data_IF_811064250594
#
_entry.id   IF_811064250594
#
_cell.length_a   1.000
_cell.length_b   1.000
_cell.length_c   1.000
_cell.angle_alpha   90.00
_cell.angle_beta   90.00
_cell.angle_gamma   90.00
#
_symmetry.space_group_name_H-M   'P 1'
#
loop_
_entity.id
_entity.type
_entity.pdbx_description
1 polymer ?
#
# COMPACT_ATOMS: atom_id res chain seq x y z
N UNK A 1 -4.80 -17.38 -31.35
CA UNK A 1 -5.25 -17.44 -30.13
C UNK A 1 -6.22 -18.26 -29.67
N UNK A 2 -7.47 -18.10 -30.10
CA UNK A 2 -8.47 -18.78 -29.41
C UNK A 2 -8.81 -20.28 -29.16
N UNK A 3 -7.73 -21.27 -30.47
CA UNK A 3 -7.55 -22.42 -30.29
C UNK A 3 -6.53 -22.82 -29.25
N UNK A 4 -6.10 -22.01 -28.28
CA UNK A 4 -5.26 -22.32 -27.32
C UNK A 4 -6.08 -23.43 -25.88
N UNK A 5 -5.41 -24.05 -25.25
CA UNK A 5 -5.99 -24.42 -24.40
C UNK A 5 -5.64 -23.62 -23.03
N UNK A 6 -6.74 -22.96 -21.79
CA UNK A 6 -6.50 -21.84 -21.15
C UNK A 6 -5.39 -21.38 -20.42
N UNK A 7 -4.71 -22.42 -20.19
CA UNK A 7 -3.32 -22.48 -19.68
C UNK A 7 -1.94 -22.39 -20.17
N UNK A 8 -2.50 -22.75 -21.73
CA UNK A 8 -1.09 -21.92 -22.38
C UNK A 8 -1.75 -20.31 -23.09
N UNK A 9 -2.89 -20.40 -23.10
CA UNK A 9 -3.14 -19.44 -23.58
C UNK A 9 -2.77 -17.73 -22.10
N UNK A 10 -3.07 -18.22 -21.20
CA UNK A 10 -2.46 -17.70 -19.82
C UNK A 10 -0.98 -17.17 -20.07
N UNK A 11 -0.23 -18.05 -20.28
CA UNK A 11 1.64 -18.76 -19.87
C UNK A 11 1.80 -17.35 -21.20
N UNK A 12 1.12 -17.30 -22.50
CA UNK A 12 1.35 -16.80 -23.14
C UNK A 12 1.45 -15.21 -23.31
N UNK A 13 -0.03 -14.65 -22.37
CA UNK A 13 -0.13 -13.34 -22.43
C UNK A 13 0.56 -13.11 -20.89
N UNK A 14 1.40 -13.63 -20.53
CA UNK A 14 2.50 -13.27 -19.57
C UNK A 14 3.91 -12.56 -20.00
N UNK A 15 3.76 -12.92 -21.44
CA UNK A 15 5.07 -12.12 -22.26
C UNK A 15 4.70 -10.98 -23.35
N UNK A 16 3.71 -10.95 -22.81
CA UNK A 16 2.91 -9.60 -23.39
C UNK A 16 3.46 -8.49 -22.51
N UNK A 17 3.77 -7.22 -22.75
CA UNK A 17 3.86 -6.04 -22.26
C UNK A 17 2.34 -5.59 -22.09
N UNK A 18 2.60 -4.69 -20.75
CA UNK A 18 0.99 -3.69 -20.62
C UNK A 18 0.25 -3.31 -22.22
N UNK A 19 1.23 -2.47 -22.86
CA UNK A 19 0.86 -1.79 -23.86
C UNK A 19 0.19 -2.89 -24.83
N UNK A 20 0.70 -4.18 -25.13
CA UNK A 20 -0.04 -4.99 -25.85
C UNK A 20 -0.87 -6.17 -25.51
N UNK A 21 -1.08 -6.04 -24.18
CA UNK A 21 -2.54 -7.14 -23.53
C UNK A 21 -3.71 -5.60 -23.54
N UNK A 22 -3.20 -4.38 -23.30
CA UNK A 22 -4.31 -3.61 -23.27
C UNK A 22 -4.44 -3.63 -24.40
N UNK A 23 -3.71 -3.39 -25.82
CA UNK A 23 -4.12 -3.30 -27.03
C UNK A 23 -5.22 -4.91 -27.50
N UNK A 24 -4.44 -6.04 -26.76
CA UNK A 24 -5.40 -6.94 -27.05
C UNK A 24 -7.10 -7.38 -26.75
N UNK A 25 -6.68 -6.38 -25.03
CA UNK A 25 -8.08 -6.33 -24.46
C UNK A 25 -9.02 -5.78 -25.58
N UNK A 26 -8.68 -4.16 -26.22
CA UNK A 26 -9.73 -3.51 -26.93
C UNK A 26 -9.81 -4.27 -28.04
N UNK A 27 -9.95 -5.36 -28.73
CA UNK A 27 -9.81 -6.14 -30.08
C UNK A 27 -10.87 -6.95 -30.04
N UNK A 28 -11.57 -7.22 -28.83
CA UNK A 28 -12.74 -7.64 -28.40
C UNK A 28 -13.33 -8.54 -27.33
N UNK A 29 -14.31 -8.75 -27.02
CA UNK A 29 -15.11 -8.99 -25.59
C UNK A 29 -14.67 -10.21 -25.25
N UNK A 30 -14.03 -11.30 -25.90
CA UNK A 30 -13.44 -12.25 -25.67
C UNK A 30 -12.63 -12.32 -24.53
N UNK A 31 -11.15 -11.41 -25.54
CA UNK A 31 -9.70 -11.10 -24.74
C UNK A 31 -9.79 -10.11 -23.77
N UNK A 32 -11.20 -9.25 -23.31
CA UNK A 32 -11.27 -8.13 -22.52
C UNK A 32 -11.70 -8.88 -21.26
N UNK A 33 -12.69 -10.25 -21.42
CA UNK A 33 -13.68 -10.69 -20.48
C UNK A 33 -11.90 -11.44 -19.66
N UNK A 34 -11.26 -12.14 -20.56
CA UNK A 34 -9.85 -13.38 -20.19
C UNK A 34 -9.08 -12.86 -19.71
N UNK A 35 -8.70 -11.40 -20.18
CA UNK A 35 -7.49 -10.62 -19.54
C UNK A 35 -7.62 -10.32 -18.15
N UNK A 36 -8.95 -10.03 -18.01
CA UNK A 36 -9.54 -8.87 -16.74
C UNK A 36 -10.50 -10.49 -15.68
N UNK A 37 -9.99 -11.77 -16.07
CA UNK A 37 -9.95 -12.94 -15.20
C UNK A 37 -8.81 -13.46 -14.02
N UNK A 38 -7.42 -12.41 -15.17
CA UNK A 38 -6.37 -13.29 -14.87
C UNK A 38 -5.60 -12.27 -14.32
N UNK A 39 -6.18 -10.50 -14.13
CA UNK A 39 -5.07 -9.42 -13.95
C UNK A 39 -4.17 -9.35 -12.94
N UNK A 40 -4.40 -10.48 -12.44
CA UNK A 40 -3.34 -10.74 -11.01
C UNK A 40 -2.20 -11.15 -11.38
N UNK A 41 -1.57 -11.66 -12.79
CA UNK A 41 -0.55 -12.51 -13.20
C UNK A 41 -0.16 -11.94 -13.96
N UNK A 42 -0.74 -10.99 -14.95
CA UNK A 42 -0.76 -10.48 -16.05
C UNK A 42 -0.26 -8.75 -15.72
N UNK A 43 0.54 -8.40 -16.55
CA UNK A 43 1.75 -7.45 -16.52
C UNK A 43 0.51 -5.95 -16.50
N UNK A 44 0.78 -5.21 -15.29
CA UNK A 44 -0.07 -3.95 -15.70
C UNK A 44 1.18 -2.91 -15.60
N UNK A 45 0.09 -1.68 -16.24
CA UNK A 45 1.00 -0.39 -16.79
C UNK A 45 1.69 0.00 -15.11
N UNK A 46 2.91 -0.05 -15.30
CA UNK A 46 3.47 0.85 -13.82
C UNK A 46 4.05 2.27 -13.85
N UNK A 47 3.67 2.69 -12.82
CA UNK A 47 4.12 4.29 -12.10
C UNK A 47 5.08 4.39 -11.68
N UNK A 48 5.40 5.52 -11.20
CA UNK A 48 6.42 5.75 -10.78
C UNK A 48 6.11 5.94 -9.38
N UNK A 49 5.30 6.92 -8.93
CA UNK A 49 4.97 7.07 -7.30
C UNK A 49 3.07 7.41 -7.82
N UNK A 50 2.56 7.02 -6.79
CA UNK A 50 1.21 7.68 -5.90
C UNK A 50 1.53 8.38 -4.67
N UNK A 51 1.04 9.65 -4.55
CA UNK A 51 0.31 9.67 -3.19
C UNK A 51 -1.00 10.52 -3.10
N UNK A 52 -1.51 10.70 -1.72
CA UNK A 52 -2.54 11.07 -1.81
C UNK A 52 -2.54 12.82 -0.92
N UNK A 53 -3.11 13.75 -1.20
CA UNK A 53 -2.98 14.91 -0.95
C UNK A 53 -4.10 16.02 -0.73
N UNK A 54 -4.18 16.65 0.25
CA UNK A 54 -5.76 17.65 0.14
C UNK A 54 -5.47 18.98 0.19
N UNK A 55 -6.16 19.33 -0.70
CA UNK A 55 -6.37 20.99 -1.22
C UNK A 55 -5.65 21.82 -0.41
N UNK A 56 -5.56 22.35 0.66
CA UNK A 56 -5.55 22.74 1.49
C UNK A 56 -3.93 23.02 1.68
N UNK A 57 -3.07 21.92 1.68
CA UNK A 57 -1.45 21.97 1.16
C UNK A 57 -1.33 23.01 0.77
N UNK A 58 -1.13 24.21 0.45
CA UNK A 58 -0.88 25.25 -0.30
C UNK A 58 1.36 24.98 -0.54
N UNK A 59 1.25 23.80 -0.72
CA UNK A 59 2.59 23.06 -0.71
C UNK A 59 3.03 23.30 -2.48
N UNK A 60 2.38 23.31 -3.06
CA UNK A 60 2.57 23.53 -4.40
C UNK A 60 2.45 24.56 -5.30
N UNK A 61 3.92 25.12 -5.28
CA UNK A 61 4.23 26.35 -6.37
C UNK A 61 3.57 26.36 -7.30
N UNK A 62 3.47 27.63 -7.89
CA UNK A 62 2.58 27.45 -9.38
C UNK A 62 2.60 26.48 -10.22
N UNK A 63 1.65 25.99 -11.22
CA UNK A 63 1.53 24.88 -11.70
C UNK A 63 2.71 24.72 -12.58
N UNK A 64 3.74 23.71 -12.03
CA UNK A 64 4.89 23.33 -13.00
C UNK A 64 4.22 22.98 -14.44
N UNK A 65 5.05 23.14 -15.42
CA UNK A 65 4.27 22.97 -16.70
C UNK A 65 4.28 21.57 -17.02
N UNK A 66 4.81 20.51 -16.22
CA UNK A 66 4.82 19.23 -16.12
C UNK A 66 3.46 18.76 -15.49
N UNK A 67 2.65 19.56 -14.99
CA UNK A 67 1.68 18.99 -14.42
C UNK A 67 0.48 18.80 -15.32
N UNK A 68 -0.73 17.42 -15.12
CA UNK A 68 -1.77 17.77 -15.80
C UNK A 68 -2.95 17.25 -14.80
N UNK A 69 -3.74 18.18 -15.05
CA UNK A 69 -4.56 18.17 -13.90
C UNK A 69 -5.92 17.34 -15.34
N UNK A 70 -6.21 16.19 -14.45
CA UNK A 70 -7.54 15.06 -15.23
C UNK A 70 -8.54 15.97 -14.94
N UNK A 71 -9.72 16.10 -15.55
CA UNK A 71 -10.89 16.75 -15.39
C UNK A 71 -11.65 15.32 -15.53
N UNK A 72 -12.49 15.11 -14.67
CA UNK A 72 -13.08 13.70 -14.71
C UNK A 72 -14.61 14.36 -15.10
N UNK A 73 -14.78 15.09 -14.79
CA UNK A 73 -16.69 15.87 -15.09
C UNK A 73 -16.41 15.19 -16.35
N UNK A 74 -15.66 15.23 -17.18
CA UNK A 74 -16.18 15.00 -18.77
C UNK A 74 -16.29 13.11 -19.17
N UNK A 75 -15.92 12.61 -18.11
CA UNK A 75 -16.19 10.95 -17.74
C UNK A 75 -17.57 10.65 -17.63
N UNK A 76 -17.79 9.69 -18.71
CA UNK A 76 -19.01 9.17 -18.84
C UNK A 76 -18.75 7.67 -17.68
N UNK A 77 -19.34 8.18 -16.30
CA UNK A 77 -19.33 6.78 -15.00
C UNK A 77 -20.89 6.34 -16.07
N UNK A 78 -21.07 5.26 -16.79
CA UNK A 78 -22.08 4.15 -16.68
C UNK A 78 -21.97 3.27 -16.02
N UNK A 79 -22.10 2.97 -14.35
CA UNK A 79 -22.05 2.27 -13.79
C UNK A 79 -23.63 1.69 -13.32
N UNK A 80 -23.87 0.52 -13.87
CA UNK A 80 -25.27 0.14 -13.71
C UNK A 80 -25.47 -0.44 -11.89
N UNK A 81 -26.28 0.58 -10.72
CA UNK A 81 -26.34 -0.04 -9.46
C UNK A 81 -27.65 -0.36 -9.59
N UNK A 82 -27.85 -1.61 -8.56
CA UNK A 82 -28.86 -2.24 -8.12
C UNK A 82 -29.48 -1.36 -7.00
N UNK A 83 -30.63 -1.45 -7.05
CA UNK A 83 -31.88 -0.91 -5.93
C UNK A 83 -30.84 -0.35 -4.54
N UNK A 84 -30.77 -1.90 -4.04
CA UNK A 84 -29.91 -2.04 -2.70
C UNK A 84 -28.57 -1.61 -2.65
N UNK A 85 -27.53 -1.25 -3.96
CA UNK A 85 -26.57 -0.73 -3.40
C UNK A 85 -26.82 0.90 -3.59
N UNK A 86 -27.08 1.13 -4.65
CA UNK A 86 -27.93 2.70 -4.25
C UNK A 86 -28.15 3.38 -3.32
N UNK A 87 -29.39 2.71 -2.39
CA UNK A 87 -29.66 2.71 -1.43
C UNK A 87 -28.21 2.51 -0.09
N UNK A 88 -27.59 1.74 0.22
CA UNK A 88 -26.55 1.91 0.43
C UNK A 88 -25.43 3.14 0.61
N UNK A 89 -25.45 3.61 -1.10
CA UNK A 89 -24.68 4.64 -1.67
C UNK A 89 -25.09 6.27 -0.91
N UNK A 90 -26.42 6.22 -1.18
CA UNK A 90 -26.97 7.68 -0.48
C UNK A 90 -26.99 7.16 0.68
N UNK A 91 -27.18 6.36 1.50
CA UNK A 91 -26.70 6.14 3.06
C UNK A 91 -25.32 6.92 3.51
N UNK A 92 -24.54 6.52 3.08
CA UNK A 92 -23.11 6.79 2.99
C UNK A 92 -22.61 7.88 3.28
N UNK A 93 -23.57 8.58 1.66
CA UNK A 93 -23.34 10.36 1.42
C UNK A 93 -24.31 10.34 2.32
N UNK A 94 -25.09 10.63 3.08
CA UNK A 94 -26.32 11.14 4.61
C UNK A 94 -25.18 10.80 5.38
N UNK A 95 -24.11 9.83 5.72
CA UNK A 95 -23.34 9.37 6.69
C UNK A 95 -22.01 10.39 6.65
N UNK A 96 -22.08 11.17 5.75
CA UNK A 96 -20.85 11.74 5.36
C UNK A 96 -19.29 10.91 5.19
N UNK A 97 -19.48 9.45 4.42
CA UNK A 97 -18.40 8.78 4.76
C UNK A 97 -17.52 9.13 3.67
N UNK A 98 -16.14 9.83 4.12
CA UNK A 98 -14.94 10.11 3.52
C UNK A 98 -14.36 9.26 2.67
N UNK A 99 -13.90 9.84 1.26
CA UNK A 99 -13.39 9.04 0.29
C UNK A 99 -11.71 9.02 0.95
N UNK A 100 -11.18 9.95 1.68
CA UNK A 100 -9.92 9.36 2.17
C UNK A 100 -9.83 9.88 3.93
N UNK A 101 -8.82 9.26 4.69
CA UNK A 101 -9.04 9.88 5.84
C UNK A 101 -7.96 10.35 6.43
N UNK A 102 -7.67 11.54 6.73
CA UNK A 102 -6.84 12.54 7.51
C UNK A 102 -6.11 12.12 8.92
N UNK A 103 -4.60 11.57 8.79
CA UNK A 103 -4.18 10.85 9.52
C UNK A 103 -3.43 12.41 10.53
N UNK A 104 -3.19 13.54 9.52
CA UNK A 104 -2.46 14.16 10.64
C UNK A 104 -3.63 15.83 11.22
N UNK A 105 -4.25 15.72 12.46
CA UNK A 105 -4.77 16.77 12.89
C UNK A 105 -4.84 18.02 12.40
N UNK A 106 -3.13 18.65 12.05
CA UNK A 106 -2.40 20.04 11.90
C UNK A 106 -3.40 20.02 10.15
N UNK A 107 -3.40 19.43 9.29
CA UNK A 107 -3.69 19.35 8.18
C UNK A 107 -5.72 19.67 7.98
N UNK A 108 -6.28 20.70 8.00
CA UNK A 108 -7.55 20.58 8.07
C UNK A 108 -8.37 19.61 6.66
N UNK A 109 -9.03 18.58 7.19
CA UNK A 109 -9.66 18.04 5.75
C UNK A 109 -10.37 18.61 4.73
N UNK A 110 -10.00 19.48 3.83
CA UNK A 110 -10.28 19.87 2.72
C UNK A 110 -11.42 19.39 2.12
N UNK A 111 -12.19 20.21 1.09
CA UNK A 111 -13.49 19.18 0.49
C UNK A 111 -13.29 18.89 -0.67
N UNK A 112 -11.71 18.61 -0.84
CA UNK A 112 -11.12 18.24 -1.93
C UNK A 112 -10.07 17.22 -1.79
N UNK A 113 -10.00 16.14 -2.25
CA UNK A 113 -8.72 15.10 -2.02
C UNK A 113 -8.23 14.81 -3.50
N UNK A 114 -6.43 15.50 -3.75
CA UNK A 114 -5.89 15.09 -5.33
C UNK A 114 -5.55 13.32 -4.64
N UNK A 115 -5.28 13.02 -5.96
CA UNK A 115 -4.31 11.73 -5.92
C UNK A 115 -3.40 12.24 -7.24
N UNK A 116 -2.18 12.45 -6.61
CA UNK A 116 -1.04 12.76 -7.42
C UNK A 116 -0.40 11.19 -8.05
N UNK A 117 -0.14 11.00 -9.38
CA UNK A 117 0.16 10.32 -9.83
C UNK A 117 1.32 10.83 -10.40
N UNK A 118 2.15 9.57 -10.86
CA UNK A 118 3.82 10.28 -11.24
C UNK A 118 4.44 8.92 -12.36
N UNK A 119 4.75 9.93 -13.93
CA UNK A 119 5.67 9.29 -14.79
C UNK A 119 7.28 9.56 -15.47
N UNK A 120 7.63 8.67 -15.83
CA UNK A 120 8.97 8.98 -16.11
C UNK A 120 10.24 8.20 -16.08
N UNK A 121 11.05 9.35 -16.10
CA UNK A 121 12.37 9.41 -15.14
C UNK A 121 12.22 10.42 -14.50
N UNK A 122 13.25 10.67 -13.73
CA UNK A 122 13.38 11.34 -12.59
C UNK A 122 13.36 12.72 -12.80
N UNK A 123 14.20 12.90 -14.27
CA UNK A 123 14.29 13.84 -14.81
C UNK A 123 13.15 14.98 -15.66
N UNK A 124 12.10 13.66 -16.21
CA UNK A 124 11.00 13.83 -17.12
C UNK A 124 9.71 13.77 -16.24
N UNK A 125 9.73 13.94 -15.31
CA UNK A 125 8.75 13.35 -14.48
C UNK A 125 7.24 13.96 -14.91
N UNK A 126 6.34 13.48 -15.42
CA UNK A 126 4.69 13.57 -16.13
C UNK A 126 4.04 13.69 -14.26
N UNK A 127 3.45 14.74 -13.83
CA UNK A 127 2.56 14.45 -13.04
C UNK A 127 1.02 14.99 -13.19
N UNK A 128 0.24 13.79 -12.84
CA UNK A 128 -1.48 13.69 -13.09
C UNK A 128 -1.76 13.76 -11.90
N UNK A 129 -2.72 14.75 -11.82
CA UNK A 129 -3.70 15.16 -10.53
C UNK A 129 -4.94 14.87 -10.85
N UNK A 130 -5.49 13.88 -10.12
CA UNK A 130 -7.16 13.78 -10.26
C UNK A 130 -7.37 14.28 -8.92
N UNK A 131 -8.29 15.00 -9.21
CA UNK A 131 -9.59 15.71 -8.38
C UNK A 131 -10.65 15.26 -7.96
N UNK A 132 -10.72 14.07 -6.67
CA UNK A 132 -11.72 13.85 -6.04
C UNK A 132 -12.62 14.47 -4.82
N UNK A 133 -13.86 14.62 -4.61
CA UNK A 133 -14.65 14.96 -3.52
C UNK A 133 -14.23 14.34 -2.29
N UNK A 134 -13.84 14.92 -1.47
CA UNK A 134 -13.52 14.08 0.10
C UNK A 134 -14.73 13.72 0.43
N UNK A 135 -16.02 14.95 0.24
CA UNK A 135 -17.33 13.95 0.87
C UNK A 135 -18.10 13.73 -0.20
N UNK A 136 -18.35 12.75 -0.71
CA UNK A 136 -19.11 12.92 -2.33
C UNK A 136 -20.66 13.40 -1.64
N UNK A 137 -21.02 13.76 -2.45
CA UNK A 137 -22.48 15.01 -2.10
C UNK A 137 -23.46 14.22 -2.97
N UNK A 138 -23.17 13.19 -4.09
CA UNK A 138 -24.33 12.52 -4.83
C UNK A 138 -23.91 11.37 -5.34
N UNK A 139 -24.89 10.29 -5.68
CA UNK A 139 -24.36 9.16 -6.27
C UNK A 139 -23.86 9.45 -7.65
N UNK A 140 -23.49 10.32 -8.22
CA UNK A 140 -22.34 10.71 -9.34
C UNK A 140 -20.96 10.86 -9.04
N UNK A 141 -21.09 11.41 -7.89
CA UNK A 141 -19.88 11.53 -7.52
C UNK A 141 -19.51 10.10 -6.74
N UNK A 142 -20.14 9.38 -5.97
CA UNK A 142 -19.66 7.99 -6.15
C UNK A 142 -19.25 7.18 -6.90
N UNK A 143 -20.01 7.42 -7.77
CA UNK A 143 -19.94 6.54 -9.12
C UNK A 143 -18.11 6.97 -9.66
N UNK A 144 -17.91 8.22 -9.44
CA UNK A 144 -16.42 9.01 -9.79
C UNK A 144 -15.43 8.40 -9.53
N UNK A 145 -15.58 8.44 -7.87
CA UNK A 145 -14.67 7.54 -7.16
C UNK A 145 -14.06 6.77 -7.55
N UNK A 146 -15.53 5.70 -7.42
CA UNK A 146 -15.67 4.13 -8.04
C UNK A 146 -14.88 4.19 -9.35
N UNK A 147 -14.78 5.03 -10.26
CA UNK A 147 -14.30 4.80 -11.20
C UNK A 147 -12.86 5.28 -11.60
N UNK A 148 -12.53 5.97 -10.31
CA UNK A 148 -11.20 6.10 -10.50
C UNK A 148 -10.11 5.41 -9.81
N UNK A 149 -10.81 4.62 -8.71
CA UNK A 149 -10.50 3.59 -7.58
C UNK A 149 -10.16 2.53 -8.77
N UNK A 150 -11.00 1.97 -9.77
CA UNK A 150 -10.61 0.80 -10.98
C UNK A 150 -9.76 1.13 -11.73
N UNK A 151 -9.72 2.89 -12.04
CA UNK A 151 -8.14 2.56 -12.74
C UNK A 151 -7.07 2.65 -11.74
N UNK A 152 -7.14 3.34 -10.58
CA UNK A 152 -5.91 3.01 -9.90
C UNK A 152 -5.55 1.75 -9.75
N UNK A 153 -6.78 0.33 -9.31
CA UNK A 153 -6.13 -0.65 -8.75
C UNK A 153 -5.45 -1.43 -10.13
N UNK A 154 -6.01 -1.07 -11.47
CA UNK A 154 -5.34 -1.81 -12.40
C UNK A 154 -3.92 -1.42 -12.54
N UNK A 155 -3.42 -0.43 -11.86
CA UNK A 155 -1.39 -0.10 -12.42
C UNK A 155 -1.02 -0.82 -11.35
N UNK A 156 0.26 -0.62 -11.67
CA UNK A 156 1.40 -1.30 -10.04
C UNK A 156 1.84 0.17 -10.26
N UNK A 157 3.00 0.23 -9.04
CA UNK A 157 3.09 1.79 -8.92
C UNK A 157 5.11 1.11 -7.95
N UNK A 158 6.47 2.26 -8.65
CA UNK A 158 7.11 1.55 -7.69
C UNK A 158 6.80 2.09 -6.60
N UNK A 159 6.51 3.38 -6.20
CA UNK A 159 6.31 4.15 -4.53
C UNK A 159 5.01 4.21 -4.41
N UNK A 160 4.42 4.51 -3.02
CA UNK A 160 3.61 5.05 -3.22
C UNK A 160 3.85 5.79 -1.69
N UNK A 161 3.06 6.97 -1.40
CA UNK A 161 3.23 7.68 -0.12
C UNK A 161 1.91 7.89 0.67
N UNK A 162 1.70 7.64 1.56
CA UNK A 162 0.70 7.80 2.79
C UNK A 162 1.14 8.53 4.05
N UNK A 163 1.16 9.73 4.07
CA UNK A 163 2.40 10.44 5.14
C UNK A 163 0.76 11.25 5.71
N UNK A 164 0.10 12.08 5.11
CA UNK A 164 -1.01 13.17 5.24
C UNK A 164 -2.66 12.04 5.23
N UNK A 165 -2.70 11.87 4.30
CA UNK A 165 -4.16 11.26 3.52
C UNK A 165 -4.05 9.46 3.33
N UNK A 166 -4.85 8.82 3.41
CA UNK A 166 -4.86 7.73 2.78
C UNK A 166 -6.52 7.56 2.39
N UNK A 167 -6.47 6.16 1.51
CA UNK A 167 -7.82 6.24 1.33
C UNK A 167 -8.63 5.38 2.39
N UNK A 168 -9.99 5.76 2.54
CA UNK A 168 -10.78 5.03 3.12
C UNK A 168 -11.12 3.31 3.14
N UNK A 169 -10.67 3.18 3.45
CA UNK A 169 -10.83 1.62 3.69
C UNK A 169 -12.67 0.86 3.56
N UNK A 170 -13.22 1.55 4.33
CA UNK A 170 -15.00 1.79 3.83
C UNK A 170 -15.57 1.88 2.69
N UNK A 171 -15.32 3.39 1.94
CA UNK A 171 -16.08 3.82 0.87
C UNK A 171 -15.10 2.72 -0.19
N UNK A 172 -13.85 1.82 -0.27
CA UNK A 172 -13.72 1.48 -1.29
C UNK A 172 -14.51 0.00 -0.83
N UNK A 173 -14.69 -0.38 0.13
CA UNK A 173 -15.49 -1.84 0.14
C UNK A 173 -16.79 -1.44 0.00
N UNK A 174 -17.53 -0.53 0.00
CA UNK A 174 -18.92 0.25 -0.04
C UNK A 174 -18.92 0.36 -1.64
N UNK A 175 -17.58 0.59 -2.78
CA UNK A 175 -17.84 1.12 -3.99
C UNK A 175 -17.96 -0.27 -4.80
N UNK A 176 -17.58 -1.52 -4.13
CA UNK A 176 -17.01 -2.77 -4.91
C UNK A 176 -17.62 -3.36 -4.21
N UNK A 177 -18.44 -3.41 -3.49
CA UNK A 177 -19.45 -4.41 -2.82
C UNK A 177 -20.17 -5.58 -3.73
N UNK A 178 -19.80 -6.67 -3.36
CA UNK A 178 -20.68 -7.52 -4.35
C UNK A 178 -19.70 -8.47 -5.65
N UNK A 179 -18.77 -7.37 -6.23
CA UNK A 179 -18.35 -7.65 -6.79
C UNK A 179 -16.96 -9.12 -6.60
N UNK A 180 -16.77 -9.92 -7.65
CA UNK A 180 -15.43 -11.02 -7.82
C UNK A 180 -14.07 -10.87 -8.39
N UNK A 181 -14.65 -9.68 -9.62
CA UNK A 181 -13.74 -9.57 -10.42
C UNK A 181 -12.86 -8.97 -10.38
N UNK A 182 -13.11 -7.89 -9.69
CA UNK A 182 -11.52 -6.72 -9.13
C UNK A 182 -10.59 -6.72 -8.20
N UNK A 183 -9.83 -6.98 -8.25
CA UNK A 183 -8.58 -6.93 -7.27
C UNK A 183 -9.17 -5.29 -6.32
N UNK A 184 -9.32 -5.42 -5.34
CA UNK A 184 -9.15 -3.62 -4.67
C UNK A 184 -8.07 -3.48 -4.03
N UNK A 185 -7.38 -3.91 -4.93
CA UNK A 185 -5.57 -4.27 -4.38
C UNK A 185 -4.66 -3.11 -5.09
N UNK A 186 -4.20 -2.35 -3.97
CA UNK A 186 -2.67 -1.66 -4.72
C UNK A 186 -1.76 -2.08 -4.96
N UNK A 187 -0.87 -2.30 -5.91
CA UNK A 187 0.43 -3.32 -5.90
C UNK A 187 1.24 -1.96 -6.17
N UNK A 188 2.17 -2.15 -5.55
CA UNK A 188 3.56 -1.45 -5.26
C UNK A 188 4.56 -1.94 -4.68
N UNK A 189 5.94 -1.48 -5.16
CA UNK A 189 7.56 -1.81 -4.57
C UNK A 189 7.24 -1.36 -3.44
N UNK A 190 7.15 -0.01 -2.75
CA UNK A 190 7.34 0.03 -2.12
C UNK A 190 6.95 1.40 -1.34
N UNK A 191 6.21 1.51 0.04
CA UNK A 191 4.94 2.34 0.80
C UNK A 191 6.36 3.01 1.72
N UNK A 192 5.62 4.18 1.95
CA UNK A 192 5.92 5.15 3.22
C UNK A 192 4.24 5.19 4.09
N UNK A 193 4.35 4.91 5.01
CA UNK A 193 2.94 5.44 6.07
C UNK A 193 3.31 5.72 7.16
N UNK A 194 2.72 6.97 7.61
CA UNK A 194 2.90 7.30 8.81
C UNK A 194 1.83 6.74 9.65
N UNK A 195 1.77 6.16 11.22
CA UNK A 195 1.05 5.91 11.62
C UNK A 195 0.79 6.62 13.06
N UNK A 196 1.58 7.82 13.12
CA UNK A 196 1.78 8.64 14.32
C UNK A 196 0.77 8.87 15.19
N UNK A 197 -0.42 9.26 14.82
CA UNK A 197 -1.19 9.93 14.97
C UNK A 197 -2.53 9.57 14.79
N UNK A 198 -3.52 9.46 13.94
CA UNK A 198 -4.60 8.97 14.29
C UNK A 198 -5.53 7.86 13.05
N UNK A 199 -6.01 7.40 13.59
CA UNK A 199 -6.93 6.33 12.66
C UNK A 199 -6.59 5.36 12.12
N UNK A 200 -4.89 4.51 12.92
CA UNK A 200 -4.29 3.65 13.12
C UNK A 200 -5.30 2.56 12.64
N UNK A 201 -6.00 2.23 13.25
CA UNK A 201 -6.82 0.50 13.27
C UNK A 201 -7.33 1.01 11.49
N UNK A 202 -7.98 2.14 11.32
CA UNK A 202 -8.08 2.38 9.61
C UNK A 202 -7.26 1.56 8.91
N UNK A 203 -6.07 2.73 9.39
CA UNK A 203 -4.94 2.75 8.29
C UNK A 203 -4.12 0.46 7.96
N UNK A 204 -4.32 0.64 9.38
CA UNK A 204 -3.68 -1.12 9.62
C UNK A 204 -5.01 -2.31 8.59
N UNK A 205 -6.27 -1.86 8.56
CA UNK A 205 -6.84 -2.30 7.51
C UNK A 205 -7.22 -2.17 6.16
N UNK A 206 -6.83 -0.64 5.60
CA UNK A 206 -5.98 -0.50 4.38
C UNK A 206 -4.97 -1.30 4.05
N UNK A 207 -3.98 -0.91 4.72
CA UNK A 207 -2.69 -2.19 4.72
C UNK A 207 -3.16 -3.56 4.28
N UNK A 208 -3.88 -4.12 5.16
CA UNK A 208 -3.91 -5.48 4.97
C UNK A 208 -4.80 -6.31 3.92
N UNK A 209 -5.70 -5.15 4.01
CA UNK A 209 -7.18 -5.14 2.77
C UNK A 209 -6.67 -4.99 1.42
N UNK A 210 -6.05 -3.93 1.40
CA UNK A 210 -5.87 -2.86 -0.18
C UNK A 210 -4.43 -2.70 -0.73
N UNK A 211 -3.82 -3.06 0.50
CA UNK A 211 -1.89 -3.03 -0.54
C UNK A 211 -1.70 -4.15 -0.68
N UNK A 212 -0.87 -4.39 -1.72
CA UNK A 212 0.32 -5.61 -1.87
C UNK A 212 1.79 -5.21 -2.11
N UNK A 213 2.75 -5.28 -1.11
CA UNK A 213 3.70 -3.97 -1.20
C UNK A 213 5.25 -5.63 -1.49
N UNK A 214 5.79 -5.46 -3.32
CA UNK A 214 6.39 -6.37 -3.18
C UNK A 214 8.01 -5.87 -2.76
N UNK A 215 8.09 -5.22 -1.91
CA UNK A 215 9.55 -5.05 -1.43
C UNK A 215 9.41 -4.24 0.10
N UNK A 216 9.56 -2.81 0.13
CA UNK A 216 9.80 -2.06 1.19
C UNK A 216 8.20 -1.30 1.58
N UNK A 217 7.54 -2.25 3.13
CA UNK A 217 6.65 -1.06 3.49
C UNK A 217 7.40 -0.67 4.76
N UNK A 218 7.56 0.76 4.38
CA UNK A 218 8.30 1.67 5.92
C UNK A 218 7.57 2.63 6.54
N UNK A 219 7.84 2.38 7.82
CA UNK A 219 6.61 2.75 8.92
C UNK A 219 7.50 3.60 9.54
N UNK A 220 5.96 4.54 9.90
CA UNK A 220 7.31 5.85 10.85
C UNK A 220 6.09 5.78 12.24
N UNK A 221 6.65 6.03 13.16
CA UNK A 221 5.96 5.78 14.24
C UNK A 221 6.25 7.63 15.01
N UNK A 222 5.49 8.08 15.50
CA UNK A 222 5.25 9.52 16.58
C UNK A 222 5.36 9.02 18.52
N UNK A 223 6.15 9.51 18.91
CA UNK A 223 5.76 9.42 20.44
C UNK A 223 5.79 8.04 20.48
N UNK A 224 5.18 7.54 21.75
CA UNK A 224 5.34 6.35 22.86
C UNK A 224 5.22 5.64 21.78
N UNK A 225 6.19 4.58 21.73
CA UNK A 225 5.75 3.37 20.89
C UNK A 225 4.92 2.41 21.32
N UNK A 226 4.65 2.15 22.36
CA UNK A 226 3.62 0.87 22.85
C UNK A 226 2.55 1.27 22.76
N UNK A 227 1.61 2.68 22.39
CA UNK A 227 0.54 2.96 21.89
C UNK A 227 0.22 1.97 20.45
N UNK A 228 1.43 1.57 19.81
CA UNK A 228 1.22 0.55 18.40
C UNK A 228 1.51 -1.29 18.53
N UNK A 229 1.36 -1.26 19.81
CA UNK A 229 1.55 -3.31 20.17
C UNK A 229 0.56 -4.17 19.18
N UNK A 230 -0.76 -3.47 19.52
CA UNK A 230 -2.06 -4.03 18.55
C UNK A 230 -1.55 -4.31 17.03
N UNK A 231 -1.25 -2.81 16.40
CA UNK A 231 -1.01 -2.90 15.08
C UNK A 231 -0.18 -3.14 14.80
N UNK A 232 1.46 -3.15 15.72
CA UNK A 232 2.67 -3.87 14.84
C UNK A 232 2.02 -5.50 15.13
N UNK A 233 1.92 -5.79 16.01
CA UNK A 233 1.92 -7.65 16.37
C UNK A 233 0.34 -7.98 15.35
N UNK A 234 -0.22 -7.26 14.98
CA UNK A 234 -1.33 -8.08 13.83
C UNK A 234 -1.20 -7.48 12.49
N UNK A 235 -0.25 -6.49 12.28
CA UNK A 235 0.80 -6.34 10.58
C UNK A 235 1.63 -7.75 10.74
N UNK A 236 2.58 -7.72 11.84
CA UNK A 236 3.81 -8.59 11.66
C UNK A 236 2.85 -10.57 11.33
N UNK A 237 2.24 -10.25 12.60
CA UNK A 237 1.41 -12.01 12.01
C UNK A 237 0.28 -12.38 10.98
N UNK A 238 -0.01 -11.13 10.10
CA UNK A 238 -0.93 -10.89 9.00
C UNK A 238 -0.76 -10.65 8.17
N UNK A 239 0.16 -9.96 7.87
CA UNK A 239 1.01 -9.43 6.88
C UNK A 239 1.44 -9.75 5.83
N UNK A 240 1.98 -10.93 5.85
CA UNK A 240 3.19 -11.78 5.25
C UNK A 240 2.62 -12.40 3.65
N UNK A 241 1.37 -12.21 4.10
CA UNK A 241 0.60 -12.80 2.35
C UNK A 241 0.42 -11.49 1.48
N UNK A 242 0.70 -10.22 1.76
CA UNK A 242 0.86 -8.92 1.50
C UNK A 242 1.72 -7.91 1.70
N UNK A 243 2.93 -8.05 2.34
CA UNK A 243 3.84 -7.15 2.32
C UNK A 243 5.27 -7.91 2.76
N UNK A 244 6.29 -8.24 1.36
CA UNK A 244 7.31 -8.80 1.40
C UNK A 244 8.35 -8.71 2.10
N UNK A 245 8.66 -7.27 2.96
CA UNK A 245 9.21 -6.48 3.93
C UNK A 245 9.17 -5.40 4.86
N UNK A 246 9.23 -5.42 5.94
CA UNK A 246 8.75 -4.24 6.91
C UNK A 246 9.77 -3.61 7.03
N UNK A 247 10.05 -2.08 6.93
CA UNK A 247 10.74 -1.36 7.18
C UNK A 247 10.47 -0.50 8.53
N UNK A 248 11.05 -0.35 9.76
CA UNK A 248 10.91 0.78 10.75
C UNK A 248 12.02 1.52 11.08
N UNK A 249 11.92 3.03 11.20
CA UNK A 249 12.60 4.26 11.35
C UNK A 249 12.52 3.99 13.34
N UNK A 250 12.93 3.59 14.15
CA UNK A 250 13.08 3.79 15.59
C UNK A 250 13.69 4.47 16.22
N UNK A 251 13.29 5.35 17.30
CA UNK A 251 13.92 5.92 18.22
C UNK A 251 14.62 4.79 19.39
N UNK A 252 13.67 3.85 19.66
CA UNK A 252 13.85 3.07 21.18
C UNK A 252 13.94 1.73 20.45
N UNK A 253 14.71 1.01 21.18
CA UNK A 253 14.36 -0.89 20.44
C UNK A 253 12.90 -1.46 21.02
N UNK A 254 12.02 -0.63 21.83
CA UNK A 254 10.60 -1.32 22.18
C UNK A 254 10.00 -2.09 21.29
N UNK A 255 9.68 -1.73 20.05
CA UNK A 255 8.75 -2.37 18.89
C UNK A 255 9.57 -3.26 18.28
N UNK A 256 11.15 -3.13 18.12
CA UNK A 256 11.81 -3.97 18.15
C UNK A 256 11.60 -5.27 18.80
N UNK A 257 12.14 -5.08 19.77
CA UNK A 257 11.94 -6.35 21.16
C UNK A 257 10.54 -6.88 20.89
N UNK A 258 9.38 -6.10 20.66
CA UNK A 258 7.74 -7.26 20.48
C UNK A 258 7.84 -7.72 19.37
N UNK A 259 8.70 -7.31 18.02
CA UNK A 259 8.61 -8.19 17.02
C UNK A 259 9.65 -9.35 17.17
N UNK A 260 10.94 -9.10 17.54
CA UNK A 260 11.52 -10.16 17.90
C UNK A 260 10.74 -11.63 18.80
N UNK A 261 10.15 -11.10 19.79
CA UNK A 261 9.68 -11.58 20.75
C UNK A 261 8.37 -12.58 20.56
N UNK A 262 7.78 -11.73 19.19
CA UNK A 262 6.15 -12.09 18.07
C UNK A 262 6.71 -13.51 17.18
N UNK A 263 8.29 -13.02 16.75
CA UNK A 263 8.67 -13.96 15.82
C UNK A 263 9.09 -15.02 16.38
N UNK A 264 9.79 -15.42 17.77
CA UNK A 264 10.12 -16.10 18.58
C UNK A 264 8.92 -17.30 18.82
N UNK A 265 7.85 -16.67 19.42
CA UNK A 265 6.91 -17.12 20.09
C UNK A 265 5.63 -17.58 19.77
N UNK A 266 5.41 -16.46 18.42
CA UNK A 266 3.47 -16.97 18.04
C UNK A 266 3.43 -18.07 17.62
N UNK A 267 2.46 -19.18 18.11
CA UNK A 267 1.74 -20.21 17.61
C UNK A 267 1.14 -19.82 15.95
N UNK A 268 0.49 -18.97 15.98
CA UNK A 268 -0.04 -18.88 14.25
C UNK A 268 1.22 -18.05 13.88
N UNK A 269 1.84 -18.33 12.37
CA UNK A 269 2.88 -17.82 12.07
C UNK A 269 2.60 -18.28 10.18
N UNK A 270 1.64 -18.69 9.96
CA UNK A 270 1.27 -19.34 8.37
C UNK A 270 1.09 -17.68 7.66
N UNK A 271 0.63 -16.65 8.14
CA UNK A 271 0.77 -15.36 7.39
C UNK A 271 2.00 -14.51 8.16
N UNK A 272 3.00 -14.82 8.45
CA UNK A 272 3.56 -13.74 9.64
C UNK A 272 4.61 -12.82 8.48
N UNK A 273 4.63 -11.75 8.50
CA UNK A 273 6.29 -11.32 7.74
C UNK A 273 7.58 -11.60 8.24
N UNK A 274 8.38 -11.88 7.55
CA UNK A 274 9.55 -12.66 7.55
C UNK A 274 10.53 -12.08 7.14
N UNK A 275 10.40 -10.64 6.53
CA UNK A 275 11.81 -10.05 6.28
C UNK A 275 11.62 -8.40 7.32
N UNK A 276 13.01 -8.05 7.69
CA UNK A 276 12.32 -6.83 8.62
C UNK A 276 13.89 -6.24 8.39
N UNK A 277 13.60 -4.80 8.55
CA UNK A 277 14.70 -3.81 8.37
C UNK A 277 14.54 -2.62 9.18
N UNK A 278 15.40 -2.79 10.36
CA UNK A 278 15.35 -1.69 11.26
C UNK A 278 16.24 -0.38 11.17
N UNK A 279 15.97 0.48 10.94
CA UNK A 279 16.98 1.59 11.33
C UNK A 279 17.00 2.37 12.87
N UNK A 280 17.72 2.67 13.51
CA UNK A 280 17.98 2.75 14.78
C UNK A 280 18.37 5.03 14.64
N UNK A 281 17.74 5.88 14.85
CA UNK A 281 17.63 6.92 14.61
C UNK A 281 19.12 7.45 16.20
N UNK A 282 19.18 6.68 16.95
CA UNK A 282 19.42 6.68 18.30
C UNK A 282 20.41 5.88 18.30
N UNK A 283 21.40 5.75 19.37
CA UNK A 283 22.56 4.47 19.93
C UNK A 283 22.05 3.92 20.62
N UNK A 284 20.91 3.27 20.55
CA UNK A 284 20.29 2.30 20.85
C UNK A 284 20.94 0.87 21.00
N UNK A 285 21.33 0.24 22.85
CA UNK A 285 22.05 -0.90 23.03
C UNK A 285 20.52 -1.99 22.37
N UNK A 286 20.70 -2.94 21.08
CA UNK A 286 19.66 -3.36 20.80
C UNK A 286 20.61 -4.93 21.15
N UNK A 287 19.72 -5.91 21.53
CA UNK A 287 20.18 -7.54 21.66
C UNK A 287 19.47 -8.14 20.86
N UNK A 288 20.55 -8.75 20.25
CA UNK A 288 20.11 -9.93 19.23
C UNK A 288 19.43 -10.90 19.70
N UNK A 289 18.17 -11.22 19.39
CA UNK A 289 17.00 -12.45 20.02
C UNK A 289 18.33 -13.54 20.34
N UNK A 290 17.83 -14.64 21.34
CA UNK A 290 18.32 -15.58 21.83
C UNK A 290 18.44 -16.50 20.65
N UNK A 291 17.34 -16.70 19.68
CA UNK A 291 17.49 -17.67 18.87
C UNK A 291 17.88 -17.21 17.19
N UNK A 292 18.73 -15.81 17.30
CA UNK A 292 19.78 -16.03 16.22
C UNK A 292 20.46 -16.34 15.76
N UNK A 293 20.50 -17.35 14.62
CA UNK A 293 21.20 -17.58 13.88
C UNK A 293 22.04 -16.57 12.46
N UNK A 294 23.11 -17.22 12.04
CA UNK A 294 23.39 -16.47 11.03
C UNK A 294 24.36 -15.56 10.96
N UNK A 295 24.66 -14.57 12.05
CA UNK A 295 24.80 -13.14 12.36
C UNK A 295 26.20 -12.92 11.64
N UNK A 296 25.89 -11.68 10.67
CA UNK A 296 26.40 -11.22 9.67
C UNK A 296 26.83 -10.20 10.29
N UNK A 297 27.86 -9.48 10.67
CA UNK A 297 28.05 -8.12 11.06
C UNK A 297 29.29 -7.46 9.59
N UNK A 298 28.83 -6.66 8.75
CA UNK A 298 29.98 -5.85 7.70
C UNK A 298 31.00 -5.16 8.51
N UNK A 299 31.93 -5.89 8.67
CA UNK A 299 32.83 -4.68 8.80
C UNK A 299 33.39 -3.35 8.18
N UNK A 300 33.06 -2.13 8.82
CA UNK A 300 33.08 -0.55 8.38
C UNK A 300 31.45 -0.48 8.09
N UNK A 301 30.30 -1.30 7.89
CA UNK A 301 29.08 -1.12 8.39
C UNK A 301 28.36 -0.82 9.81
N UNK A 302 27.41 -0.22 9.87
CA UNK A 302 26.52 0.03 11.73
C UNK A 302 25.33 -1.19 10.98
N UNK A 303 25.88 -2.33 10.45
CA UNK A 303 24.57 -2.69 9.78
C UNK A 303 24.77 -4.17 10.19
N UNK A 304 24.03 -5.40 11.00
CA UNK A 304 23.64 -6.42 11.49
C UNK A 304 22.77 -6.91 10.63
N UNK A 305 23.24 -8.27 10.63
CA UNK A 305 22.21 -9.20 9.96
C UNK A 305 22.09 -10.43 10.66
N UNK A 306 20.94 -11.18 10.93
CA UNK A 306 20.61 -12.04 11.17
C UNK A 306 19.35 -13.12 10.82
N UNK A 307 19.36 -14.26 10.97
CA UNK A 307 17.68 -14.83 11.14
C UNK A 307 17.15 -15.37 12.43
N UNK A 308 16.17 -15.27 12.31
CA UNK A 308 15.15 -15.64 13.56
C UNK A 308 14.63 -17.04 13.39
N UNK A 309 14.66 -18.13 14.37
CA UNK A 309 13.41 -19.58 14.00
C UNK A 309 12.44 -19.28 15.26
N UNK A 310 11.00 -19.60 14.92
CA UNK A 310 10.12 -19.82 15.77
C UNK A 310 10.30 -21.02 16.70
N UNK A 311 9.90 -21.23 17.83
CA UNK A 311 9.74 -22.31 18.49
C UNK A 311 9.17 -23.44 18.22
N UNK A 312 7.88 -23.24 17.62
CA UNK A 312 6.69 -23.40 17.57
C UNK A 312 6.71 -24.31 16.06
N UNK A 313 7.85 -23.67 15.24
CA UNK A 313 8.19 -24.03 13.33
C UNK A 313 9.21 -23.41 13.52
N UNK A 314 10.31 -24.26 13.45
CA UNK A 314 11.78 -24.12 13.43
C UNK A 314 11.64 -23.78 11.81
N UNK A 315 10.74 -24.45 10.98
CA UNK A 315 11.16 -24.24 9.17
C UNK A 315 10.60 -22.61 8.72
N UNK A 316 9.98 -22.04 9.77
CA UNK A 316 9.79 -20.51 9.78
C UNK A 316 11.35 -19.43 9.88
N UNK A 317 11.54 -19.09 9.31
CA UNK A 317 13.12 -18.47 9.28
C UNK A 317 12.64 -16.56 8.98
N UNK A 318 13.24 -15.81 9.57
CA UNK A 318 12.31 -14.60 9.48
C UNK A 318 13.88 -14.05 9.37
N UNK A 319 14.46 -13.34 8.16
CA UNK A 319 15.50 -12.06 8.40
C UNK A 319 15.80 -10.93 9.02
N UNK A 320 16.56 -10.83 9.87
CA UNK A 320 16.28 -9.42 10.37
C UNK A 320 17.83 -8.57 9.50
N UNK A 321 17.42 -7.56 9.58
CA UNK A 321 18.72 -6.70 9.18
C UNK A 321 18.44 -5.41 10.47
N UNK A 322 19.37 -5.02 11.00
CA UNK A 322 19.48 -3.73 11.41
C UNK A 322 20.82 -2.53 11.29
N UNK A 323 20.24 -1.53 11.18
CA UNK A 323 21.26 -0.30 10.22
C UNK A 323 21.18 0.80 11.77
N UNK A 324 22.37 0.92 11.92
CA UNK A 324 22.17 2.11 13.08
C UNK A 324 23.40 3.72 12.58
N UNK A 325 22.15 4.87 13.26
CA UNK A 325 23.06 6.15 12.27
C UNK A 325 25.19 5.64 12.88
N UNK A 326 25.74 6.49 12.08
CA UNK A 326 26.96 6.40 12.31
C UNK A 326 27.48 7.33 13.36
N UNK A 327 28.22 6.59 14.14
CA UNK A 327 28.96 6.96 15.24
C UNK A 327 28.68 6.75 16.59
N UNK A 328 27.79 5.48 16.60
CA UNK A 328 27.04 4.93 17.33
C UNK A 328 28.07 3.62 18.10
N UNK A 329 29.01 3.39 18.86
CA UNK A 329 29.92 2.72 19.10
C UNK A 329 29.23 1.56 19.68
N UNK A 330 29.63 -0.18 19.59
CA UNK A 330 29.33 -1.84 19.82
C UNK A 330 28.26 -1.99 20.06
N UNK A 331 28.03 -3.11 19.85
CA UNK A 331 27.26 -4.25 19.98
C UNK A 331 27.52 -5.13 21.05
N UNK A 332 27.19 -5.58 22.12
CA UNK A 332 27.25 -6.19 23.49
C UNK A 332 26.72 -7.61 23.15
#
# INVERSE_FOLDING_TARGET
>A
MYSLPYGALVDTLKYLNFEQLFSLKQTNNYFNGFIGQYEKILPRKEFNGFSIISSDINAYDPPDPKQRTINLKSVNCNYSLTSQLEEKWKSAINNKISTSLNMDKKFPVGERTFIVQTTGDKNNELVFIVELPTYPKTIYDMKLIRFCFDQLFRCAYKEASFFVFIFNPEIIRLLFEGQKIISTKFYTKKVSIDYGKINKEKVLKFNLEHLIVNGDLSLSFEGDTQKYDDIVSELVLNGGRVIHRVRMDLSDPYLYNLIIKLIETSQDNSNMVTNFLFKFRDCSQVKVGVRAENIVREENSHEVKYQITNIYNKNLRSNVEIKRKWGCCTIM
#
